data_IF_326942658818
#
_entry.id   IF_326942658818
#
_cell.length_a   1.000
_cell.length_b   1.000
_cell.length_c   1.000
_cell.angle_alpha   90.00
_cell.angle_beta   90.00
_cell.angle_gamma   90.00
#
_symmetry.space_group_name_H-M   'P 1'
#
loop_
_entity.id
_entity.type
_entity.pdbx_description
1 polymer ?
#
# COMPACT_ATOMS: atom_id res chain seq x y z
N UNK A 1 34.50 6.23 0.53
CA UNK A 1 34.00 6.48 1.89
C UNK A 1 32.87 7.10 0.74
N UNK A 2 31.43 6.45 1.32
CA UNK A 2 30.65 6.91 0.30
C UNK A 2 29.92 8.32 0.66
N UNK A 3 29.29 9.18 -0.35
CA UNK A 3 28.82 10.40 -0.39
C UNK A 3 27.61 10.27 0.22
N UNK A 4 27.29 10.81 1.74
CA UNK A 4 25.66 10.58 2.12
C UNK A 4 25.00 11.11 1.38
N UNK A 5 24.41 10.83 0.22
CA UNK A 5 23.37 11.70 -0.08
C UNK A 5 22.13 11.45 0.77
N UNK A 6 22.17 13.00 1.90
CA UNK A 6 20.65 12.64 2.76
C UNK A 6 19.45 12.88 1.62
N UNK A 7 18.55 12.03 1.86
CA UNK A 7 17.56 11.83 1.74
C UNK A 7 16.54 13.62 1.10
N UNK A 8 15.56 13.89 0.65
CA UNK A 8 15.20 15.15 0.36
C UNK A 8 13.71 14.98 1.22
N UNK A 9 13.84 16.13 2.15
CA UNK A 9 12.44 15.93 3.51
C UNK A 9 11.39 17.52 1.99
N UNK A 10 10.57 16.94 1.94
CA UNK A 10 9.44 17.45 1.42
C UNK A 10 8.10 18.31 2.21
N UNK A 11 7.63 19.44 2.10
CA UNK A 11 6.12 19.52 2.58
C UNK A 11 5.30 19.83 1.75
N UNK A 12 5.12 18.57 1.17
CA UNK A 12 4.46 18.52 -0.03
C UNK A 12 2.81 18.81 0.12
N UNK A 13 2.04 19.24 1.30
CA UNK A 13 0.82 20.47 1.22
C UNK A 13 1.37 21.89 0.81
N UNK A 14 2.74 22.13 0.56
CA UNK A 14 3.09 23.67 0.47
C UNK A 14 3.49 23.82 -1.31
N UNK A 15 3.79 22.81 -1.86
CA UNK A 15 4.08 22.73 -3.41
C UNK A 15 3.44 21.78 -3.65
N UNK A 16 3.38 22.14 -5.34
CA UNK A 16 2.84 21.71 -6.32
C UNK A 16 3.60 20.19 -6.67
N UNK A 17 3.47 19.09 -5.74
CA UNK A 17 3.63 17.82 -6.12
C UNK A 17 3.56 16.99 -7.37
N UNK A 18 2.18 17.37 -7.85
CA UNK A 18 2.25 16.07 -8.97
C UNK A 18 2.56 17.16 -10.62
N UNK A 19 2.90 18.39 -10.47
CA UNK A 19 4.14 19.27 -11.32
C UNK A 19 5.28 18.97 -11.18
N UNK A 20 5.61 19.12 -10.12
CA UNK A 20 7.22 18.35 -9.90
C UNK A 20 7.63 17.33 -9.87
N UNK A 21 6.84 16.47 -9.44
CA UNK A 21 7.29 14.92 -9.24
C UNK A 21 6.23 14.13 -9.38
N UNK A 22 6.00 14.37 -10.64
CA UNK A 22 4.23 13.48 -10.96
C UNK A 22 4.66 12.02 -10.40
N UNK A 23 5.82 10.98 -11.73
CA UNK A 23 6.08 9.97 -11.27
C UNK A 23 5.90 9.36 -9.86
N UNK A 24 6.39 9.95 -8.78
CA UNK A 24 6.38 9.99 -7.73
C UNK A 24 4.54 9.83 -6.69
N UNK A 25 3.92 11.06 -7.17
CA UNK A 25 3.00 11.28 -6.25
C UNK A 25 1.66 10.78 -6.59
N UNK A 26 1.91 10.51 -8.13
CA UNK A 26 0.66 10.08 -8.85
C UNK A 26 0.26 8.98 -8.63
N UNK A 27 0.58 8.09 -7.84
CA UNK A 27 0.17 6.73 -7.75
C UNK A 27 -0.68 6.61 -6.44
N UNK A 28 -0.58 8.08 -5.36
CA UNK A 28 -1.39 8.17 -4.43
C UNK A 28 -2.54 8.92 -4.82
N UNK A 29 -2.34 9.61 -5.85
CA UNK A 29 -3.37 10.57 -6.12
C UNK A 29 -5.19 9.81 -6.34
N UNK A 30 -6.12 10.20 -6.00
CA UNK A 30 -7.15 9.32 -5.78
C UNK A 30 -7.14 7.76 -5.32
N UNK A 31 -5.75 7.53 -4.51
CA UNK A 31 -6.08 6.07 -3.77
C UNK A 31 -6.99 6.72 -2.75
N UNK A 32 -7.89 6.19 -2.20
CA UNK A 32 -8.50 6.19 -1.00
C UNK A 32 -9.15 7.37 -0.77
N UNK A 33 -9.73 8.17 -1.58
CA UNK A 33 -9.69 9.68 -1.81
C UNK A 33 -9.05 10.50 -1.65
N UNK A 34 -7.67 10.11 -1.12
CA UNK A 34 -6.35 11.03 -1.31
C UNK A 34 -6.19 12.45 -2.70
N UNK A 35 -6.44 13.34 -2.08
CA UNK A 35 -6.40 14.59 -3.20
C UNK A 35 -4.87 15.28 -2.91
N UNK A 36 -4.12 14.98 -3.97
CA UNK A 36 -2.91 15.66 -3.57
C UNK A 36 -3.04 17.00 -4.30
N UNK A 37 -4.37 17.40 -5.25
CA UNK A 37 -4.52 18.58 -5.54
C UNK A 37 -5.04 19.96 -4.29
N UNK A 38 -5.65 18.78 -3.29
CA UNK A 38 -6.13 19.91 -2.03
C UNK A 38 -5.12 20.18 -1.05
N UNK A 39 -5.14 21.12 -0.68
CA UNK A 39 -4.02 22.27 0.52
C UNK A 39 -4.44 21.33 1.78
N UNK A 40 -5.37 20.11 1.68
CA UNK A 40 -5.76 19.53 2.70
C UNK A 40 -4.85 18.29 3.07
N UNK A 41 -4.57 18.50 4.55
CA UNK A 41 -4.23 16.53 4.83
C UNK A 41 -4.58 15.69 4.48
N UNK A 42 -4.20 14.38 3.92
CA UNK A 42 -4.80 12.90 4.03
C UNK A 42 -5.44 12.53 5.34
N UNK A 43 -6.64 12.27 5.66
CA UNK A 43 -6.67 11.74 6.94
C UNK A 43 -6.52 10.54 6.85
N UNK A 44 -5.77 9.66 7.28
CA UNK A 44 -4.93 8.12 6.96
C UNK A 44 -3.72 7.94 6.58
N UNK A 45 -3.28 6.65 6.57
CA UNK A 45 -1.90 6.47 6.08
C UNK A 45 -1.47 5.24 4.48
N UNK A 46 -0.99 5.75 3.74
CA UNK A 46 -1.03 5.13 2.60
C UNK A 46 0.70 4.95 2.78
N UNK A 47 1.04 3.36 2.54
CA UNK A 47 2.51 3.17 2.55
C UNK A 47 2.17 2.10 0.76
N UNK A 48 3.19 2.72 -0.14
CA UNK A 48 3.69 2.04 -1.38
C UNK A 48 4.82 1.45 -1.18
N UNK A 49 4.32 -0.15 -1.24
CA UNK A 49 5.48 -1.09 -1.63
C UNK A 49 6.08 -1.00 -2.68
N UNK A 50 6.58 -0.85 -3.79
CA UNK A 50 7.20 -1.05 -5.25
C UNK A 50 7.72 -2.46 -5.19
N UNK A 51 7.40 -3.51 -5.71
CA UNK A 51 7.57 -4.77 -6.08
C UNK A 51 8.76 -4.75 -6.65
N UNK A 52 10.21 -5.44 -6.40
CA UNK A 52 11.60 -5.29 -7.64
C UNK A 52 10.84 -5.88 -8.74
N UNK A 53 11.59 -5.47 -9.98
CA UNK A 53 11.78 -6.81 -11.02
C UNK A 53 12.67 -7.43 -10.60
N UNK A 54 12.25 -8.22 -11.82
CA UNK A 54 13.45 -9.41 -12.03
C UNK A 54 14.89 -9.28 -11.86
N UNK A 55 15.24 -7.71 -12.85
CA UNK A 55 16.54 -7.54 -12.90
C UNK A 55 16.40 -6.77 -11.44
N UNK A 56 16.34 -6.07 -11.18
CA UNK A 56 16.52 -5.38 -9.71
C UNK A 56 16.65 -6.21 -8.81
N UNK A 57 15.85 -7.36 -8.53
CA UNK A 57 15.73 -8.55 -7.51
C UNK A 57 16.98 -9.27 -7.36
N UNK A 58 17.59 -9.58 -8.94
CA UNK A 58 19.43 -9.88 -8.81
C UNK A 58 20.07 -9.59 -8.37
N UNK A 59 19.86 -8.10 -8.95
CA UNK A 59 21.17 -7.41 -8.39
C UNK A 59 21.06 -6.50 -6.75
N UNK A 60 19.81 -6.87 -6.26
CA UNK A 60 20.06 -6.62 -4.95
C UNK A 60 20.47 -6.95 -3.71
N UNK A 61 21.55 -6.64 -3.08
CA UNK A 61 22.44 -6.49 -1.99
C UNK A 61 21.33 -7.27 -0.63
N UNK A 62 19.96 -6.33 -0.57
CA UNK A 62 19.08 -6.41 0.57
C UNK A 62 18.60 -7.93 0.28
N UNK A 63 17.48 -7.88 -1.06
CA UNK A 63 16.81 -9.63 -1.74
C UNK A 63 16.69 -9.67 -2.85
N UNK A 64 16.68 -11.26 -2.99
CA UNK A 64 16.82 -11.43 -4.11
C UNK A 64 14.88 -11.87 -4.35
N UNK A 65 14.24 -12.04 -3.61
CA UNK A 65 12.74 -11.91 -3.54
C UNK A 65 12.21 -10.97 -4.66
N UNK A 66 11.44 -11.45 -5.60
CA UNK A 66 10.57 -11.19 -6.78
C UNK A 66 9.06 -11.28 -5.99
N UNK A 67 8.28 -10.26 -6.07
CA UNK A 67 6.78 -10.42 -5.46
C UNK A 67 6.02 -10.56 -6.72
N UNK A 68 5.70 -11.72 -6.91
CA UNK A 68 4.42 -11.76 -8.37
C UNK A 68 2.99 -11.84 -7.62
N UNK A 69 2.10 -11.81 -8.23
CA UNK A 69 0.47 -11.88 -8.18
C UNK A 69 0.23 -13.45 -7.93
N UNK A 70 0.76 -14.42 -8.38
CA UNK A 70 1.02 -15.63 -7.35
C UNK A 70 1.45 -15.56 -6.39
N UNK A 71 2.54 -15.19 -5.43
CA UNK A 71 3.30 -14.75 -4.69
C UNK A 71 2.43 -14.25 -3.50
N UNK A 72 1.58 -12.92 -4.13
CA UNK A 72 0.69 -12.37 -3.40
C UNK A 72 -0.73 -13.07 -3.13
N UNK A 73 -1.36 -13.85 -3.42
CA UNK A 73 -2.55 -14.45 -4.04
C UNK A 73 -1.54 -15.55 -2.78
N UNK A 74 -0.98 -16.55 -2.63
CA UNK A 74 -0.01 -17.33 -1.55
C UNK A 74 -0.26 -16.61 -0.22
N UNK A 75 0.34 -15.48 -0.40
CA UNK A 75 0.39 -14.66 1.25
C UNK A 75 -1.13 -14.22 1.59
N UNK A 76 -1.96 -14.20 0.82
CA UNK A 76 -3.14 -13.51 0.90
C UNK A 76 -4.01 -15.48 1.58
N UNK A 77 -3.46 -15.99 0.68
CA UNK A 77 -4.40 -17.47 1.26
C UNK A 77 -3.86 -18.09 2.39
N UNK A 78 -2.14 -17.68 3.31
CA UNK A 78 -1.48 -17.74 4.22
C UNK A 78 -2.45 -17.05 5.08
N UNK A 79 -2.73 -15.72 5.07
CA UNK A 79 -3.06 -15.08 5.89
C UNK A 79 -4.65 -15.48 5.84
N UNK A 80 -5.22 -15.86 5.22
CA UNK A 80 -6.73 -15.82 5.47
C UNK A 80 -7.03 -17.29 6.37
N UNK A 81 -6.16 -18.36 6.10
CA UNK A 81 -5.85 -19.63 7.29
C UNK A 81 -5.95 -19.21 9.00
N UNK A 82 -4.75 -17.78 8.55
CA UNK A 82 -4.44 -17.89 9.78
C UNK A 82 -4.98 -16.46 10.57
N UNK A 83 -6.46 -16.01 10.26
CA UNK A 83 -6.78 -14.59 10.02
C UNK A 83 -7.30 -14.61 11.58
N UNK A 84 -7.95 -15.69 11.99
CA UNK A 84 -8.49 -16.16 13.18
C UNK A 84 -7.65 -15.52 14.18
N UNK A 85 -6.10 -15.55 14.50
CA UNK A 85 -4.98 -15.99 15.37
C UNK A 85 -4.51 -14.59 14.93
N UNK A 86 -4.36 -13.88 13.90
CA UNK A 86 -3.83 -12.31 13.60
C UNK A 86 -4.64 -11.54 14.15
N UNK A 87 -5.53 -11.75 14.27
CA UNK A 87 -7.06 -10.58 14.34
C UNK A 87 -7.53 -10.52 15.87
N UNK A 88 -7.31 -11.51 16.87
CA UNK A 88 -7.81 -12.23 18.04
C UNK A 88 -7.51 -10.87 19.03
N UNK A 89 -6.17 -10.78 18.69
CA UNK A 89 -5.01 -10.25 20.23
C UNK A 89 -5.51 -8.14 19.46
N UNK A 90 -5.49 -8.13 18.27
CA UNK A 90 -6.44 -6.92 17.87
C UNK A 90 -6.95 -5.70 18.54
N UNK A 91 -6.67 -4.21 19.17
CA UNK A 91 -7.97 -3.70 20.23
C UNK A 91 -8.60 -2.94 19.22
N UNK A 92 -7.93 -2.31 18.20
CA UNK A 92 -8.17 -1.23 17.57
C UNK A 92 -9.16 -1.43 16.06
N UNK A 93 -8.04 -2.84 15.26
CA UNK A 93 -7.85 -2.80 13.93
C UNK A 93 -9.01 -3.91 13.91
N UNK A 94 -10.34 -3.05 13.18
CA UNK A 94 -11.60 -3.95 13.28
C UNK A 94 -11.41 -5.57 12.07
N UNK A 95 -11.43 -4.28 10.63
CA UNK A 95 -11.56 -4.97 9.63
C UNK A 95 -10.15 -5.02 8.58
N UNK A 96 -9.79 -5.86 7.80
CA UNK A 96 -8.56 -6.25 6.91
C UNK A 96 -9.22 -6.51 5.68
N UNK A 97 -9.33 -6.13 4.61
CA UNK A 97 -9.50 -6.12 3.21
C UNK A 97 -8.07 -6.02 2.51
N UNK A 98 -8.38 -7.01 1.78
CA UNK A 98 -7.39 -6.99 0.17
C UNK A 98 -7.95 -6.85 -0.72
N UNK A 99 -7.27 -5.81 -1.77
CA UNK A 99 -8.50 -5.45 -2.83
C UNK A 99 -6.96 -6.00 -3.95
N UNK A 100 -7.14 -6.30 -4.98
CA UNK A 100 -6.76 -6.24 -6.82
C UNK A 100 -7.05 -4.59 -7.61
N UNK A 101 -5.79 -4.48 -8.16
CA UNK A 101 -6.09 -3.06 -9.57
C UNK A 101 -5.88 -3.89 -10.25
N UNK A 102 -7.04 -3.83 -11.54
CA UNK A 102 -6.12 -4.58 -13.13
C UNK A 102 -5.40 -3.64 -13.37
N UNK A 103 -4.51 -4.36 -14.24
CA UNK A 103 -3.35 -3.68 -15.18
C UNK A 103 -3.99 -2.25 -16.13
N UNK A 104 -5.08 -3.18 -16.94
CA UNK A 104 -6.02 -2.07 -17.37
C UNK A 104 -6.91 -0.99 -17.28
N UNK A 105 -6.79 -1.52 -15.65
CA UNK A 105 -8.20 0.03 -15.18
C UNK A 105 -7.23 1.26 -15.37
N UNK A 106 -6.64 1.54 -15.66
CA UNK A 106 -5.58 2.86 -15.74
C UNK A 106 -5.69 3.94 -14.39
N UNK A 107 -5.47 5.08 -14.70
CA UNK A 107 -5.62 6.20 -13.43
C UNK A 107 -6.64 6.70 -13.16
N UNK A 108 -7.22 6.55 -11.57
CA UNK A 108 -8.12 6.61 -10.78
C UNK A 108 -9.07 5.22 -10.71
N UNK A 109 -8.43 3.94 -10.67
CA UNK A 109 -8.78 2.94 -10.80
C UNK A 109 -9.60 2.57 -9.20
N UNK A 110 -10.31 2.03 -8.82
CA UNK A 110 -10.89 1.87 -8.20
C UNK A 110 -10.78 0.23 -7.36
N UNK A 111 -9.96 -0.22 -6.05
CA UNK A 111 -9.86 -1.43 -6.33
C UNK A 111 -11.24 -2.43 -5.79
N UNK A 112 -10.61 -3.87 -6.67
CA UNK A 112 -11.91 -4.76 -6.20
C UNK A 112 -11.62 -5.37 -5.08
N UNK A 113 -12.22 -6.00 -4.27
CA UNK A 113 -12.57 -6.67 -3.19
C UNK A 113 -12.10 -8.05 -3.58
N UNK A 114 -11.08 -8.63 -2.73
CA UNK A 114 -10.45 -10.26 -3.34
C UNK A 114 -11.08 -10.95 -1.74
N UNK A 115 -10.49 -10.23 -1.15
CA UNK A 115 -10.71 -11.33 0.27
C UNK A 115 -10.93 -10.18 1.81
N UNK A 116 -12.34 -10.74 2.61
CA UNK A 116 -12.11 -9.38 3.85
C UNK A 116 -12.42 -10.91 4.85
N UNK A 117 -11.80 -9.89 6.04
CA UNK A 117 -12.23 -10.57 7.69
C UNK A 117 -12.23 -9.03 8.28
N UNK A 118 -13.85 -9.45 9.29
CA UNK A 118 -13.90 -8.59 10.21
C UNK A 118 -14.14 -9.32 11.60
N UNK A 119 -13.64 -8.63 12.74
CA UNK A 119 -13.94 -8.76 13.67
C UNK A 119 -14.84 -8.21 14.13
N UNK A 120 -15.94 -8.81 14.58
CA UNK A 120 -17.19 -8.78 14.99
C UNK A 120 -17.03 -8.77 16.68
N UNK A 121 -17.84 -7.86 17.16
CA UNK A 121 -17.45 -7.56 18.62
C UNK A 121 -18.92 -8.95 19.13
N UNK A 122 -18.77 -9.40 20.27
CA UNK A 122 -19.84 -10.16 20.62
C UNK A 122 -20.94 -9.37 20.74
N UNK A 123 -22.20 -9.23 20.80
CA UNK A 123 -23.12 -8.40 20.83
C UNK A 123 -23.55 -8.26 22.56
N UNK A 124 -23.41 -7.05 22.87
CA UNK A 124 -23.31 -6.94 24.09
C UNK A 124 -23.78 -7.10 24.92
N UNK A 125 -23.86 -8.05 26.19
CA UNK A 125 -24.47 -8.17 27.58
C UNK A 125 -24.57 -6.56 27.98
#
# INVERSE_FOLDING_TARGET
ASVQKPGVKLRFLKIDVLDKFRDQFEPYHGMFGCDLTASAPFHGTLIRIPFRTQEAAKASEISNFLGTPAKALEAISAFRAAAAQCLIFLQHVRKVQFCWIAPEAGPGASPSPVFEVEIVPPAGE
#
